data_IF_908874472439
#
_entry.id   IF_908874472439
#
_cell.length_a   1.000
_cell.length_b   1.000
_cell.length_c   1.000
_cell.angle_alpha   90.00
_cell.angle_beta   90.00
_cell.angle_gamma   90.00
#
_symmetry.space_group_name_H-M   'P 1'
#
loop_
_entity.id
_entity.type
_entity.pdbx_description
1 polymer ?
#
# COMPACT_ATOMS: atom_id res chain seq x y z
N UNK A 1 -4.27 51.73 34.96
CA UNK A 1 -4.14 50.75 36.10
C UNK A 1 -4.39 48.98 35.15
N UNK A 2 -2.61 48.98 35.74
CA UNK A 2 -2.20 47.95 35.00
C UNK A 2 -2.58 46.61 35.37
N UNK A 3 -3.09 45.61 34.91
CA UNK A 3 -2.98 44.07 35.57
C UNK A 3 -2.05 43.53 34.40
N UNK A 4 -0.96 43.42 34.44
CA UNK A 4 -0.13 41.82 34.14
C UNK A 4 -0.46 40.58 34.68
N UNK A 5 -0.50 39.23 33.44
CA UNK A 5 -0.65 38.55 33.57
C UNK A 5 0.45 38.07 33.54
N UNK A 6 0.77 36.68 34.74
CA UNK A 6 1.86 36.33 34.96
C UNK A 6 2.36 35.15 33.88
N UNK A 7 2.76 34.49 33.54
CA UNK A 7 2.89 33.39 32.72
C UNK A 7 4.32 32.37 33.82
N UNK A 8 3.28 31.03 34.64
CA UNK A 8 4.09 30.27 35.77
C UNK A 8 4.15 28.66 34.46
N UNK A 9 5.71 29.15 34.28
CA UNK A 9 6.88 27.90 34.16
C UNK A 9 6.40 27.60 35.14
N UNK A 10 6.51 25.85 34.41
CA UNK A 10 6.55 24.50 35.19
C UNK A 10 8.00 23.73 35.00
N UNK A 11 9.12 23.95 35.81
CA UNK A 11 10.01 22.77 35.73
C UNK A 11 9.56 21.83 35.71
N UNK A 12 9.90 20.64 35.29
CA UNK A 12 10.05 19.30 35.45
C UNK A 12 11.31 18.70 36.22
N UNK A 13 11.49 18.48 37.75
CA UNK A 13 12.09 18.20 37.88
C UNK A 13 12.70 16.51 37.65
N UNK A 14 13.87 16.20 37.16
CA UNK A 14 14.40 14.96 36.94
C UNK A 14 14.66 14.16 38.43
N UNK A 15 14.16 13.26 39.10
CA UNK A 15 14.77 12.67 39.82
C UNK A 15 15.50 11.63 39.47
N UNK A 16 16.89 11.28 40.01
CA UNK A 16 17.85 10.42 40.27
C UNK A 16 17.88 9.22 41.04
N UNK A 17 17.45 8.12 41.41
CA UNK A 17 17.72 7.34 41.76
C UNK A 17 18.82 6.54 42.35
N UNK A 18 19.65 6.84 42.65
CA UNK A 18 20.76 5.77 42.59
C UNK A 18 20.83 4.87 43.56
N UNK A 19 20.51 3.31 43.09
CA UNK A 19 20.56 1.97 43.74
C UNK A 19 22.08 1.44 44.42
N UNK A 20 22.59 1.85 45.29
CA UNK A 20 23.58 1.11 45.69
C UNK A 20 24.06 -0.61 45.92
N UNK A 21 24.36 -1.18 45.74
CA UNK A 21 24.45 -2.61 45.46
C UNK A 21 26.05 -2.90 46.63
N UNK A 22 25.49 -3.30 47.56
CA UNK A 22 26.22 -4.36 48.75
C UNK A 22 26.36 -5.22 48.93
N UNK A 23 27.42 -5.90 48.08
CA UNK A 23 28.35 -6.99 47.58
C UNK A 23 28.13 -8.06 49.25
N UNK A 24 27.78 -9.28 48.95
CA UNK A 24 28.11 -10.40 50.17
C UNK A 24 28.42 -11.05 49.59
N UNK A 25 29.95 -11.96 49.73
CA UNK A 25 30.70 -13.24 48.78
C UNK A 25 29.98 -14.32 49.77
N UNK A 26 29.59 -15.32 49.70
CA UNK A 26 29.53 -16.40 50.00
C UNK A 26 29.99 -17.75 48.82
N UNK A 27 31.15 -18.35 49.35
CA UNK A 27 31.67 -19.56 48.86
C UNK A 27 31.32 -20.90 48.80
N UNK A 28 31.15 -21.64 47.71
CA UNK A 28 31.28 -23.60 47.63
C UNK A 28 29.60 -24.02 47.39
N UNK A 29 29.56 -25.07 47.11
CA UNK A 29 30.05 -25.92 46.26
C UNK A 29 28.97 -27.08 45.61
N UNK A 30 29.17 -27.41 44.24
CA UNK A 30 29.28 -28.46 43.79
C UNK A 30 27.58 -29.58 43.38
N UNK A 31 26.89 -29.91 42.85
CA UNK A 31 26.73 -30.89 41.65
C UNK A 31 25.39 -30.98 41.19
N UNK A 32 25.24 -31.64 39.59
CA UNK A 32 24.24 -32.11 39.02
C UNK A 32 23.17 -31.40 38.70
N UNK A 33 23.41 -31.45 37.09
CA UNK A 33 22.11 -31.86 35.70
C UNK A 33 21.03 -31.97 36.18
N UNK A 34 20.35 -30.67 35.31
CA UNK A 34 19.41 -30.67 34.22
C UNK A 34 19.39 -29.63 33.60
N UNK A 35 18.87 -29.98 32.28
CA UNK A 35 18.85 -28.92 31.12
C UNK A 35 17.80 -28.05 30.86
N UNK A 36 18.47 -26.97 30.49
CA UNK A 36 17.89 -25.42 30.28
C UNK A 36 16.51 -25.28 29.37
N UNK A 37 15.22 -25.41 29.51
CA UNK A 37 14.11 -24.89 28.77
C UNK A 37 14.35 -23.52 28.20
N UNK A 38 14.88 -23.71 26.53
CA UNK A 38 15.24 -22.49 25.43
C UNK A 38 13.41 -21.54 25.59
N UNK A 39 13.93 -20.48 26.24
CA UNK A 39 12.58 -19.51 26.22
C UNK A 39 13.40 -18.81 24.66
N UNK A 40 12.65 -19.07 23.40
CA UNK A 40 12.76 -18.06 22.13
C UNK A 40 13.51 -16.62 22.43
N UNK A 41 14.24 -16.60 22.10
CA UNK A 41 15.19 -15.13 21.74
C UNK A 41 15.05 -14.82 20.69
N UNK A 42 14.14 -13.26 20.09
CA UNK A 42 14.44 -12.62 18.85
C UNK A 42 15.65 -12.23 18.45
N UNK A 43 16.44 -13.47 17.43
CA UNK A 43 17.36 -12.98 16.94
C UNK A 43 16.86 -12.24 15.39
N UNK A 44 17.12 -10.72 15.56
CA UNK A 44 17.48 -10.07 14.39
C UNK A 44 18.31 -10.89 12.88
N UNK A 45 17.77 -11.18 12.39
CA UNK A 45 18.13 -11.49 11.36
C UNK A 45 18.43 -10.53 10.06
N UNK A 46 19.97 -9.81 10.43
CA UNK A 46 20.92 -9.15 9.21
C UNK A 46 21.71 -10.13 8.23
N UNK A 47 20.76 -10.48 7.41
CA UNK A 47 22.01 -10.78 5.88
C UNK A 47 20.50 -10.61 5.07
N UNK A 48 20.11 -9.61 4.04
CA UNK A 48 20.63 -9.91 2.72
C UNK A 48 20.10 -8.28 2.03
N UNK A 49 21.08 -7.71 1.64
CA UNK A 49 21.43 -6.76 1.11
C UNK A 49 22.80 -7.12 -0.02
N UNK A 50 22.11 -7.76 -1.07
CA UNK A 50 23.54 -7.92 -2.31
C UNK A 50 22.68 -9.14 -3.03
N UNK A 51 21.95 -8.37 -4.36
CA UNK A 51 22.35 -9.04 -5.66
C UNK A 51 21.28 -8.27 -6.29
N UNK A 52 21.71 -6.41 -6.98
CA UNK A 52 20.83 -6.42 -8.30
C UNK A 52 21.85 -5.86 -9.65
N UNK A 53 23.18 -6.31 -9.77
CA UNK A 53 23.52 -5.95 -10.83
C UNK A 53 23.96 -7.19 -11.56
N UNK A 54 23.34 -6.41 -13.06
CA UNK A 54 24.27 -7.43 -14.43
C UNK A 54 23.23 -8.84 -14.84
N UNK A 55 22.54 -9.02 -15.72
CA UNK A 55 23.33 -9.79 -16.69
C UNK A 55 22.32 -8.74 -18.00
N UNK A 56 23.52 -8.36 -19.05
CA UNK A 56 23.69 -8.16 -20.32
C UNK A 56 24.20 -9.27 -21.16
N UNK A 57 23.62 -9.12 -22.26
CA UNK A 57 23.47 -9.39 -23.73
C UNK A 57 24.39 -11.06 -23.79
N UNK A 58 23.09 -11.77 -24.34
CA UNK A 58 24.01 -12.04 -25.80
C UNK A 58 22.82 -12.46 -26.60
N UNK A 59 22.23 -12.45 -27.81
CA UNK A 59 21.41 -12.96 -28.57
C UNK A 59 22.41 -13.97 -29.58
N UNK A 60 21.47 -15.21 -29.98
CA UNK A 60 21.61 -15.88 -31.09
C UNK A 60 20.05 -16.64 -31.60
N UNK A 61 20.24 -16.28 -32.80
CA UNK A 61 19.55 -16.18 -33.85
C UNK A 61 19.17 -17.64 -34.27
N UNK A 62 17.98 -18.80 -34.36
CA UNK A 62 17.67 -19.58 -35.40
C UNK A 62 16.44 -19.12 -36.16
N UNK A 63 16.31 -19.27 -37.41
CA UNK A 63 14.95 -19.37 -38.29
C UNK A 63 14.68 -20.83 -38.19
N UNK A 64 13.51 -21.27 -38.26
CA UNK A 64 12.40 -21.72 -39.19
C UNK A 64 11.31 -21.60 -39.78
N UNK A 65 11.18 -21.47 -40.74
CA UNK A 65 9.73 -20.85 -41.42
C UNK A 65 8.83 -22.44 -41.45
N UNK A 66 8.02 -22.14 -41.79
CA UNK A 66 6.71 -22.63 -43.00
C UNK A 66 5.29 -23.22 -42.09
N UNK A 67 4.16 -23.32 -42.85
CA UNK A 67 3.76 -22.61 -43.85
C UNK A 67 2.17 -22.63 -43.19
N UNK A 68 1.59 -21.46 -44.56
CA UNK A 68 -0.38 -21.36 -44.48
C UNK A 68 -0.38 -22.30 -45.22
N UNK A 69 -1.93 -22.86 -45.47
CA UNK A 69 -2.43 -22.48 -46.11
C UNK A 69 -3.82 -21.96 -46.25
N UNK A 70 -4.36 -21.20 -47.18
CA UNK A 70 -5.35 -20.29 -47.75
C UNK A 70 -6.64 -21.14 -48.08
N UNK A 71 -7.72 -21.19 -47.78
CA UNK A 71 -8.93 -21.14 -48.92
C UNK A 71 -9.94 -20.41 -48.35
N UNK A 72 -10.33 -19.16 -49.27
CA UNK A 72 -11.66 -18.92 -49.54
C UNK A 72 -12.75 -19.46 -50.22
N UNK A 73 -14.15 -19.08 -49.37
CA UNK A 73 -15.11 -18.87 -50.03
C UNK A 73 -16.13 -17.76 -49.58
N UNK A 74 -16.27 -16.84 -50.80
CA UNK A 74 -17.32 -15.72 -50.79
C UNK A 74 -18.84 -16.60 -51.41
N UNK A 75 -19.69 -16.01 -50.59
CA UNK A 75 -21.27 -15.85 -52.02
C UNK A 75 -21.54 -14.72 -51.58
N UNK A 76 -22.22 -13.66 -52.13
CA UNK A 76 -23.04 -12.83 -52.12
C UNK A 76 -24.55 -12.68 -52.57
N UNK A 77 -25.16 -11.99 -51.86
CA UNK A 77 -26.47 -11.78 -52.84
C UNK A 77 -27.37 -10.69 -52.13
N UNK A 78 -27.48 -9.11 -52.23
CA UNK A 78 -28.12 -8.15 -53.17
C UNK A 78 -30.00 -8.79 -52.94
N UNK A 79 -30.54 -7.65 -52.63
CA UNK A 79 -31.18 -6.95 -53.35
C UNK A 79 -32.35 -6.28 -52.38
N UNK A 80 -32.62 -4.48 -52.62
CA UNK A 80 -32.97 -3.78 -53.21
C UNK A 80 -34.78 -3.58 -52.82
N UNK A 81 -34.99 -2.02 -52.52
CA UNK A 81 -36.15 -1.18 -53.50
C UNK A 81 -37.67 -1.13 -52.66
N UNK A 82 -37.78 -0.55 -51.79
CA UNK A 82 -38.98 0.68 -52.44
C UNK A 82 -38.99 2.10 -51.62
N UNK A 83 -38.82 3.09 -51.60
CA UNK A 83 -39.54 4.42 -51.44
C UNK A 83 -40.97 4.48 -52.12
N UNK A 84 -42.18 4.90 -51.63
CA UNK A 84 -42.01 6.64 -52.40
C UNK A 84 -42.43 7.88 -51.00
N UNK A 85 -42.18 8.65 -51.63
CA UNK A 85 -42.05 10.25 -51.32
C UNK A 85 -44.16 11.11 -51.49
N UNK A 86 -44.20 11.61 -50.63
CA UNK A 86 -44.80 12.91 -50.56
C UNK A 86 -45.81 13.47 -49.55
N UNK A 87 -46.22 14.16 -49.04
CA UNK A 87 -45.50 16.02 -49.04
C UNK A 87 -46.12 17.22 -48.04
N UNK A 88 -45.40 17.91 -48.14
CA UNK A 88 -45.61 19.52 -47.79
C UNK A 88 -46.92 19.45 -47.13
N UNK A 89 -46.46 20.66 -45.97
CA UNK A 89 -46.47 22.31 -45.88
C UNK A 89 -45.95 23.18 -44.56
N UNK A 90 -45.60 24.12 -45.09
CA UNK A 90 -45.15 25.04 -44.75
C UNK A 90 -46.10 25.65 -43.08
N UNK A 91 -45.43 26.14 -42.26
CA UNK A 91 -45.49 27.11 -41.48
C UNK A 91 -44.34 28.10 -40.98
N UNK A 92 -43.68 28.62 -41.15
CA UNK A 92 -42.69 29.73 -40.34
C UNK A 92 -43.20 30.37 -38.99
N UNK A 93 -42.48 29.92 -38.00
CA UNK A 93 -42.51 30.64 -37.13
C UNK A 93 -40.64 31.20 -36.52
N UNK A 94 -40.63 32.09 -36.99
CA UNK A 94 -39.39 32.78 -35.91
C UNK A 94 -39.08 32.89 -34.93
N UNK A 95 -38.55 32.61 -34.16
CA UNK A 95 -38.22 32.72 -32.62
C UNK A 95 -36.26 32.97 -32.49
N UNK A 96 -35.62 33.85 -32.47
CA UNK A 96 -34.50 34.04 -32.12
C UNK A 96 -34.62 33.81 -30.52
N UNK A 97 -33.87 32.54 -30.50
CA UNK A 97 -32.98 32.29 -28.79
C UNK A 97 -31.71 32.69 -29.08
N UNK A 98 -31.21 33.18 -28.05
CA UNK A 98 -29.75 33.47 -28.18
C UNK A 98 -29.19 32.25 -27.57
N UNK A 99 -27.83 31.48 -28.26
CA UNK A 99 -27.39 30.69 -27.05
C UNK A 99 -27.02 30.82 -26.13
N UNK A 100 -27.33 30.43 -24.98
CA UNK A 100 -26.77 30.95 -23.66
C UNK A 100 -25.64 30.00 -23.95
N UNK A 101 -24.59 31.06 -22.87
CA UNK A 101 -23.27 30.17 -23.00
C UNK A 101 -23.22 29.64 -21.41
N UNK A 102 -23.39 28.19 -21.72
CA UNK A 102 -23.05 27.38 -20.92
C UNK A 102 -21.22 27.54 -20.57
N UNK A 103 -21.52 28.89 -19.31
CA UNK A 103 -20.09 28.72 -18.24
C UNK A 103 -20.30 27.45 -17.90
N UNK A 104 -19.11 26.37 -18.25
CA UNK A 104 -18.32 25.37 -17.90
C UNK A 104 -17.44 25.86 -16.66
N UNK A 105 -18.07 25.86 -15.21
CA UNK A 105 -17.05 26.51 -14.17
C UNK A 105 -16.75 25.48 -13.80
N UNK A 106 -14.99 25.36 -14.06
CA UNK A 106 -14.41 23.76 -13.83
C UNK A 106 -14.11 24.34 -12.53
N UNK A 107 -14.92 23.97 -11.56
CA UNK A 107 -14.39 24.07 -10.71
C UNK A 107 -12.67 22.81 -9.76
N UNK A 108 -12.24 24.12 -9.87
CA UNK A 108 -10.14 23.46 -9.44
C UNK A 108 -10.59 21.69 -8.48
N UNK A 109 -10.24 21.04 -8.95
CA UNK A 109 -10.80 19.39 -8.08
C UNK A 109 -9.83 20.32 -6.86
N UNK A 110 -10.35 19.94 -5.08
CA UNK A 110 -9.93 20.17 -4.34
C UNK A 110 -8.87 19.54 -3.77
N UNK A 111 -8.43 17.92 -4.40
CA UNK A 111 -7.80 17.05 -4.17
C UNK A 111 -6.34 17.54 -5.07
N UNK A 112 -4.77 17.27 -4.42
CA UNK A 112 -3.88 17.31 -5.18
C UNK A 112 -4.10 16.48 -6.21
N UNK A 113 -4.52 14.82 -5.71
CA UNK A 113 -4.75 13.68 -6.64
C UNK A 113 -6.13 12.63 -5.75
N UNK A 114 -6.57 12.01 -6.96
CA UNK A 114 -7.41 11.53 -5.84
C UNK A 114 -7.58 10.02 -6.97
N UNK A 115 -8.53 9.14 -7.05
CA UNK A 115 -8.77 7.64 -7.56
C UNK A 115 -9.97 7.74 -7.09
N UNK A 116 -11.24 7.57 -7.52
CA UNK A 116 -12.30 7.17 -7.14
C UNK A 116 -13.01 5.67 -7.63
N UNK A 117 -12.07 5.27 -8.23
CA UNK A 117 -11.92 3.67 -8.99
C UNK A 117 -13.59 3.78 -10.12
N UNK A 118 -13.63 4.60 -10.45
CA UNK A 118 -15.10 4.47 -11.28
C UNK A 118 -14.31 3.77 -12.43
N UNK A 119 -13.37 4.01 -12.85
CA UNK A 119 -12.53 3.42 -14.33
C UNK A 119 -11.31 2.77 -13.81
N UNK A 120 -10.80 1.87 -14.21
CA UNK A 120 -8.86 1.65 -13.91
C UNK A 120 -8.04 2.44 -15.36
N UNK A 121 -7.86 3.32 -14.54
CA UNK A 121 -6.68 4.51 -15.00
C UNK A 121 -5.47 4.00 -14.95
N UNK A 122 -5.26 3.48 -16.25
CA UNK A 122 -3.27 3.27 -16.72
C UNK A 122 -2.44 4.62 -16.57
N UNK A 123 -3.05 5.80 -16.83
CA UNK A 123 -2.12 6.70 -16.19
C UNK A 123 -1.95 7.08 -14.42
N UNK A 124 -2.84 6.48 -13.94
CA UNK A 124 -2.34 6.61 -12.04
C UNK A 124 -1.77 4.98 -11.92
N UNK A 125 -1.85 3.94 -12.38
CA UNK A 125 -1.19 2.57 -11.46
C UNK A 125 -0.53 2.19 -12.86
N UNK A 126 0.31 0.77 -12.43
CA UNK A 126 0.94 0.51 -12.79
C UNK A 126 1.18 -0.98 -12.17
N UNK A 127 0.66 -2.28 -12.65
CA UNK A 127 0.95 -3.60 -11.68
C UNK A 127 2.32 -4.22 -11.85
N UNK A 128 2.72 -4.61 -11.25
CA UNK A 128 3.70 -5.56 -10.76
C UNK A 128 3.47 -6.62 -10.34
N UNK A 129 4.57 -7.77 -11.65
CA UNK A 129 3.86 -8.62 -12.00
C UNK A 129 5.20 -9.85 -11.54
N UNK A 130 5.16 -11.19 -10.97
CA UNK A 130 5.49 -11.73 -10.61
C UNK A 130 6.12 -12.34 -9.22
N UNK A 131 6.71 -12.98 -8.75
CA UNK A 131 6.82 -13.52 -7.45
C UNK A 131 8.08 -12.44 -6.29
N UNK A 132 8.75 -11.33 -6.97
CA UNK A 132 9.72 -10.78 -7.04
C UNK A 132 11.24 -11.76 -6.46
N UNK A 133 12.49 -10.59 -6.08
CA UNK A 133 13.26 -11.26 -5.45
C UNK A 133 12.62 -11.61 -3.82
N UNK A 134 13.15 -12.88 -3.70
CA UNK A 134 12.80 -13.69 -2.61
C UNK A 134 11.71 -13.47 -2.05
N UNK A 135 10.91 -13.27 -3.63
CA UNK A 135 9.17 -13.35 -2.88
C UNK A 135 8.98 -11.89 -2.02
N UNK A 136 9.44 -10.94 -2.89
CA UNK A 136 9.22 -9.47 -2.76
C UNK A 136 10.04 -9.44 -1.30
N UNK A 137 11.05 -10.06 -0.77
CA UNK A 137 11.92 -9.62 0.37
C UNK A 137 11.44 -10.38 1.38
N UNK A 138 10.12 -10.57 1.83
CA UNK A 138 9.56 -11.46 2.75
C UNK A 138 9.01 -12.83 2.74
N UNK A 139 9.44 -13.99 1.80
CA UNK A 139 9.62 -15.04 1.37
C UNK A 139 7.68 -15.37 0.86
N UNK A 140 7.08 -14.02 0.76
CA UNK A 140 5.44 -14.67 -0.04
C UNK A 140 5.44 -15.37 -0.46
N UNK A 141 4.02 -16.00 -1.05
CA UNK A 141 3.92 -17.16 -1.87
C UNK A 141 2.94 -17.05 -3.12
N UNK A 142 2.21 -16.20 -3.62
CA UNK A 142 1.59 -15.62 -4.72
C UNK A 142 2.42 -14.84 -5.43
N UNK A 143 1.90 -15.73 -6.87
CA UNK A 143 2.72 -14.45 -8.10
C UNK A 143 1.12 -13.48 -8.36
N UNK A 144 1.83 -12.23 -7.99
CA UNK A 144 1.31 -10.85 -8.53
C UNK A 144 1.18 -11.37 -10.26
N UNK A 145 -0.27 -10.33 -10.54
CA UNK A 145 -0.34 -10.99 -12.33
C UNK A 145 -0.87 -8.81 -12.32
N UNK A 146 -1.42 -8.85 -13.37
CA UNK A 146 -2.53 -7.83 -13.96
C UNK A 146 -3.34 -7.97 -14.10
N UNK A 147 -3.89 -9.38 -14.29
CA UNK A 147 -5.39 -10.45 -14.82
C UNK A 147 -6.77 -9.42 -14.05
N UNK A 148 -7.49 -9.39 -14.39
CA UNK A 148 -9.30 -9.13 -14.22
C UNK A 148 -9.56 -10.27 -13.11
N UNK A 149 -8.94 -11.47 -12.47
CA UNK A 149 -8.92 -12.37 -11.73
C UNK A 149 -8.73 -11.79 -10.65
N UNK A 150 -7.74 -10.87 -10.46
CA UNK A 150 -6.69 -10.40 -9.23
C UNK A 150 -7.19 -8.87 -8.99
N UNK A 151 -7.52 -8.25 -10.16
CA UNK A 151 -8.00 -6.41 -10.06
C UNK A 151 -8.85 -6.85 -11.28
N UNK A 152 -9.96 -5.71 -10.55
CA UNK A 152 -10.75 -5.23 -11.60
C UNK A 152 -11.79 -4.07 -10.56
N UNK A 153 -12.73 -3.27 -11.07
CA UNK A 153 -13.39 -2.41 -10.60
C UNK A 153 -14.61 -3.34 -10.91
N UNK A 154 -15.65 -2.63 -9.66
CA UNK A 154 -17.11 -3.45 -9.88
C UNK A 154 -17.70 -2.14 -8.67
N UNK A 155 -18.66 -1.87 -9.68
CA UNK A 155 -19.44 -0.94 -8.92
C UNK A 155 -18.71 0.29 -8.02
N UNK A 156 -18.05 1.08 -8.59
CA UNK A 156 -16.91 2.03 -8.18
C UNK A 156 -16.07 1.84 -7.27
N UNK A 157 -15.74 -0.03 -6.86
CA UNK A 157 -14.73 -0.19 -5.78
C UNK A 157 -13.49 -1.08 -6.56
N UNK A 158 -12.79 -0.53 -6.14
CA UNK A 158 -11.45 -1.35 -6.71
C UNK A 158 -11.13 -2.80 -5.82
N UNK A 159 -11.61 -3.57 -6.18
CA UNK A 159 -11.09 -5.20 -6.17
C UNK A 159 -9.74 -5.60 -6.24
N UNK A 160 -8.77 -5.84 -5.00
CA UNK A 160 -7.48 -6.54 -5.26
C UNK A 160 -7.60 -7.60 -4.74
N UNK A 161 -7.97 -9.05 -5.63
CA UNK A 161 -8.20 -10.39 -5.14
C UNK A 161 -7.00 -11.75 -4.70
N UNK A 162 -6.80 -11.72 -3.60
CA UNK A 162 -5.87 -13.29 -3.68
C UNK A 162 -6.39 -14.39 -4.02
N UNK A 163 -5.68 -15.19 -5.32
CA UNK A 163 -7.09 -16.40 -5.35
C UNK A 163 -6.01 -17.55 -5.01
N UNK A 164 -6.53 -18.57 -4.31
CA UNK A 164 -6.35 -19.99 -4.59
C UNK A 164 -5.71 -20.65 -5.92
N UNK A 165 -5.06 -20.60 -6.65
CA UNK A 165 -4.62 -21.60 -8.13
C UNK A 165 -3.63 -21.51 -8.20
N UNK A 166 -2.90 -22.65 -9.20
CA UNK A 166 -2.02 -22.72 -9.53
C UNK A 166 -1.55 -21.67 -10.98
N UNK A 167 -0.77 -21.18 -10.67
CA UNK A 167 -0.11 -19.94 -11.92
C UNK A 167 1.16 -19.96 -11.64
N UNK A 168 2.18 -20.18 -12.91
CA UNK A 168 3.74 -19.32 -12.73
C UNK A 168 4.36 -20.29 -11.72
N UNK A 169 3.75 -21.19 -11.40
CA UNK A 169 4.64 -21.97 -10.24
C UNK A 169 4.47 -21.77 -8.81
N UNK A 170 3.79 -20.75 -8.82
CA UNK A 170 2.96 -20.19 -7.34
C UNK A 170 1.39 -20.92 -7.25
N UNK A 171 1.22 -21.10 -5.68
CA UNK A 171 0.11 -21.97 -5.56
C UNK A 171 -1.30 -20.57 -4.93
N UNK A 172 -0.86 -19.42 -5.28
CA UNK A 172 -1.64 -18.22 -5.18
C UNK A 172 -1.23 -17.04 -6.41
N UNK A 173 -2.46 -16.29 -6.39
CA UNK A 173 -2.08 -15.34 -7.22
C UNK A 173 -2.71 -14.21 -6.83
N UNK A 174 -2.22 -12.69 -6.92
CA UNK A 174 -3.05 -11.89 -5.98
C UNK A 174 -2.29 -10.68 -6.84
N UNK A 175 -3.05 -9.12 -6.80
CA UNK A 175 -2.47 -8.42 -7.71
C UNK A 175 -1.53 -7.15 -6.42
N UNK A 176 -0.82 -6.36 -7.32
CA UNK A 176 0.31 -5.03 -6.59
C UNK A 176 0.55 -4.35 -7.69
N UNK A 177 -0.30 -2.94 -6.88
CA UNK A 177 -0.44 -1.97 -8.07
C UNK A 177 0.59 -0.88 -7.41
N UNK A 178 1.09 -0.04 -8.28
CA UNK A 178 1.96 1.38 -7.45
C UNK A 178 1.28 2.35 -8.43
N UNK A 179 2.17 3.78 -8.11
CA UNK A 179 2.38 4.92 -8.90
C UNK A 179 3.34 5.26 -9.38
N UNK A 180 4.77 4.71 -8.70
CA UNK A 180 5.89 4.94 -9.43
C UNK A 180 5.93 5.37 -10.12
N UNK A 181 6.35 6.39 -10.75
CA UNK A 181 6.52 6.99 -11.76
C UNK A 181 5.23 7.74 -12.91
N UNK A 182 4.69 7.91 -12.00
CA UNK A 182 3.14 8.40 -12.33
C UNK A 182 2.89 9.45 -11.41
N UNK A 183 2.68 9.27 -10.34
CA UNK A 183 2.32 10.17 -9.36
C UNK A 183 3.20 9.62 -7.93
N UNK A 184 3.84 10.60 -7.68
CA UNK A 184 5.02 11.09 -6.03
C UNK A 184 4.40 12.43 -5.36
N UNK A 185 4.78 12.48 -4.13
CA UNK A 185 4.38 13.48 -3.18
C UNK A 185 5.46 13.79 -2.09
N UNK A 186 5.31 14.95 -1.38
CA UNK A 186 5.97 15.81 -0.39
C UNK A 186 4.71 15.95 0.11
N UNK A 187 4.71 15.77 1.56
CA UNK A 187 3.51 16.23 2.61
C UNK A 187 1.60 16.57 1.63
N UNK A 188 1.37 16.13 3.21
CA UNK A 188 -0.08 16.61 2.69
C UNK A 188 -1.07 15.37 3.58
N UNK A 189 -2.43 15.43 3.41
CA UNK A 189 -3.25 14.83 4.05
C UNK A 189 -3.82 13.27 2.80
N UNK A 190 -3.42 12.49 3.11
CA UNK A 190 -4.42 10.97 2.18
C UNK A 190 -5.39 10.41 3.01
N UNK A 191 -6.56 10.53 2.65
CA UNK A 191 -7.62 9.63 3.23
C UNK A 191 -7.75 8.59 1.72
N UNK A 192 -8.10 7.46 2.73
CA UNK A 192 -8.44 6.35 1.60
C UNK A 192 -9.73 5.70 2.63
N UNK A 193 -10.92 5.15 1.72
CA UNK A 193 -11.56 4.21 2.30
C UNK A 193 -11.71 2.96 1.94
N UNK A 194 -11.40 1.57 3.16
CA UNK A 194 -10.73 0.39 2.63
C UNK A 194 -11.48 -0.70 3.54
N UNK A 195 -11.80 -1.67 3.16
CA UNK A 195 -12.28 -2.86 3.39
C UNK A 195 -10.93 -4.12 3.38
N UNK A 196 -10.38 -4.66 4.55
CA UNK A 196 -9.38 -5.28 4.23
C UNK A 196 -9.60 -6.93 4.31
N UNK A 197 -9.07 -7.46 4.02
CA UNK A 197 -9.15 -9.53 4.22
C UNK A 197 -8.65 -9.69 5.31
N UNK A 198 -9.63 -10.91 5.75
CA UNK A 198 -9.21 -11.11 7.08
C UNK A 198 -9.14 -13.15 6.83
N UNK A 199 -7.76 -13.20 7.40
CA UNK A 199 -7.99 -15.15 7.20
C UNK A 199 -6.21 -15.18 7.65
N UNK A 200 -5.83 -16.92 7.91
CA UNK A 200 -4.76 -17.20 8.26
C UNK A 200 -3.89 -17.17 6.91
N UNK A 201 -2.82 -16.62 7.12
CA UNK A 201 -1.84 -16.39 5.96
C UNK A 201 -2.59 -15.14 4.99
N UNK A 202 -3.40 -14.39 5.31
CA UNK A 202 -3.05 -12.87 4.54
C UNK A 202 -2.74 -11.78 4.91
N UNK A 203 -2.21 -10.35 4.17
CA UNK A 203 -1.24 -9.77 4.08
C UNK A 203 -1.88 -8.82 3.50
N UNK A 204 -2.67 -7.52 3.70
CA UNK A 204 -3.24 -6.75 2.79
C UNK A 204 -2.22 -5.34 3.39
N UNK A 205 -2.00 -4.64 2.23
CA UNK A 205 -1.21 -3.59 2.69
C UNK A 205 -1.58 -2.18 1.68
N UNK A 206 -1.73 -1.02 2.38
CA UNK A 206 -1.93 0.44 1.67
C UNK A 206 -0.92 0.53 1.85
N UNK A 207 0.22 1.53 1.23
CA UNK A 207 1.94 2.15 1.76
C UNK A 207 2.45 2.48 0.65
N UNK A 208 3.47 3.15 1.14
CA UNK A 208 4.39 4.34 0.01
C UNK A 208 5.99 3.90 0.47
N UNK A 209 6.74 3.84 -0.73
CA UNK A 209 8.36 4.12 -0.96
C UNK A 209 8.74 5.35 -1.47
N UNK A 210 10.01 5.85 -0.98
CA UNK A 210 10.33 6.98 -1.69
C UNK A 210 10.62 6.46 -3.25
N UNK A 211 10.21 7.93 -4.17
CA UNK A 211 10.35 7.53 -5.49
C UNK A 211 11.90 7.53 -5.98
N UNK A 212 12.85 7.54 -5.42
CA UNK A 212 13.90 7.45 -5.30
C UNK A 212 14.50 6.16 -4.85
N UNK A 213 13.91 5.11 -5.01
CA UNK A 213 14.02 4.09 -4.46
C UNK A 213 15.59 3.06 -5.75
N UNK A 214 15.16 3.76 -6.64
CA UNK A 214 16.21 2.62 -7.49
C UNK A 214 17.60 3.48 -7.71
N UNK A 215 17.82 4.58 -7.12
CA UNK A 215 18.94 5.30 -6.77
C UNK A 215 19.25 4.75 -5.42
N UNK A 216 18.62 4.84 -4.10
CA UNK A 216 19.60 4.50 -3.11
C UNK A 216 18.77 3.09 -2.19
N UNK A 217 18.31 2.44 -3.04
CA UNK A 217 17.42 1.13 -2.77
C UNK A 217 16.59 1.40 -1.27
N UNK A 218 16.37 0.20 -1.08
CA UNK A 218 15.33 0.19 0.62
C UNK A 218 16.65 -0.42 1.75
N UNK A 219 16.77 0.21 2.92
CA UNK A 219 15.68 0.90 3.28
C UNK A 219 15.30 2.76 3.47
N UNK A 220 17.01 2.58 2.35
CA UNK A 220 17.12 4.45 2.39
C UNK A 220 16.46 5.58 1.85
N UNK A 221 15.91 4.78 0.67
CA UNK A 221 14.36 5.30 0.11
C UNK A 221 13.59 5.98 1.25
N UNK A 222 12.87 5.07 2.37
CA UNK A 222 12.02 5.61 3.42
C UNK A 222 10.47 4.74 2.85
N UNK A 223 10.17 3.99 3.64
CA UNK A 223 9.06 3.17 3.78
C UNK A 223 7.97 3.84 4.78
N UNK A 224 6.43 4.05 4.47
CA UNK A 224 5.67 4.45 5.07
C UNK A 224 4.24 3.76 5.08
N UNK A 225 3.90 2.88 6.27
CA UNK A 225 3.03 1.57 6.16
C UNK A 225 1.90 2.21 6.58
N UNK A 226 0.65 2.66 5.91
CA UNK A 226 -0.12 3.67 6.02
C UNK A 226 -1.05 2.48 7.24
N UNK A 227 -1.65 1.51 5.86
CA UNK A 227 -2.56 0.39 6.63
C UNK A 227 -1.43 -1.03 6.25
N UNK A 228 -1.14 -1.69 7.46
CA UNK A 228 -0.98 -2.75 7.32
C UNK A 228 -1.86 -4.19 8.04
N UNK A 229 -2.29 -5.02 8.15
CA UNK A 229 -3.06 -6.11 8.71
C UNK A 229 -2.34 -7.96 8.35
N UNK A 230 -2.46 -8.41 9.05
CA UNK A 230 -1.95 -9.70 9.27
C UNK A 230 -3.33 -10.63 9.22
N UNK A 231 -3.59 -11.97 9.20
CA UNK A 231 -4.21 -13.13 9.46
C UNK A 231 -5.42 -12.58 9.71
N UNK A 232 -6.08 -13.02 10.45
CA UNK A 232 -7.85 -12.74 11.19
C UNK A 232 -7.65 -11.83 12.83
N UNK A 233 -5.89 -11.60 12.84
CA UNK A 233 -6.25 -10.44 14.66
C UNK A 233 -7.33 -9.10 14.42
N UNK A 234 -7.71 -8.83 13.09
CA UNK A 234 -8.60 -7.46 13.08
C UNK A 234 -7.51 -6.22 13.93
N UNK A 235 -6.82 -6.28 13.65
CA UNK A 235 -5.71 -5.06 14.08
C UNK A 235 -5.07 -4.25 12.79
N UNK A 236 -4.70 -2.64 12.66
CA UNK A 236 -4.14 -2.49 11.82
C UNK A 236 -3.33 -1.84 12.26
N UNK A 237 -2.10 -2.03 11.52
CA UNK A 237 -0.75 -1.59 12.18
C UNK A 237 -0.42 -0.37 11.02
N UNK A 238 0.73 0.82 11.83
CA UNK A 238 1.34 1.84 10.95
C UNK A 238 2.83 1.30 11.31
N UNK A 239 3.62 1.61 10.04
CA UNK A 239 4.93 1.12 10.17
C UNK A 239 5.48 2.66 9.64
N UNK A 240 6.65 2.95 9.96
CA UNK A 240 7.84 3.69 9.41
C UNK A 240 9.04 2.72 9.07
N UNK A 241 10.06 2.82 7.89
CA UNK A 241 11.38 2.15 7.38
C UNK A 241 12.35 3.17 6.97
N UNK A 242 13.13 3.07 7.70
CA UNK A 242 14.15 3.94 6.99
C UNK A 242 16.06 3.54 7.17
N UNK A 243 16.61 3.90 6.93
CA UNK A 243 18.24 3.50 7.03
C UNK A 243 18.49 4.48 8.22
N UNK A 244 18.88 3.92 9.19
CA UNK A 244 20.08 4.81 10.16
C UNK A 244 21.54 4.24 10.37
N UNK A 245 22.22 4.79 10.61
CA UNK A 245 23.97 3.93 10.44
C UNK A 245 24.14 3.04 9.58
N UNK A 246 23.82 3.18 8.19
CA UNK A 246 23.58 2.07 7.39
C UNK A 246 22.96 0.46 7.66
N UNK A 247 22.39 0.68 8.74
CA UNK A 247 21.22 -0.44 9.13
C UNK A 247 19.91 -0.36 9.14
N UNK A 248 19.07 -1.25 8.85
CA UNK A 248 17.51 -0.78 9.15
C UNK A 248 16.87 -0.50 10.38
N UNK A 249 16.40 0.37 9.79
CA UNK A 249 15.54 1.19 11.27
C UNK A 249 14.27 1.26 10.81
N UNK A 250 12.98 0.59 12.14
CA UNK A 250 12.14 0.83 12.04
C UNK A 250 10.89 1.43 13.60
N UNK A 251 10.03 1.74 13.10
CA UNK A 251 8.83 2.55 13.96
C UNK A 251 7.35 1.87 13.68
N UNK A 252 7.05 0.72 14.44
CA UNK A 252 5.44 0.78 14.80
C UNK A 252 4.69 1.10 15.86
N UNK A 253 3.55 1.03 15.64
CA UNK A 253 2.31 1.05 16.56
C UNK A 253 0.94 0.47 15.61
N UNK A 254 -0.15 0.05 16.31
CA UNK A 254 -1.13 -0.16 16.06
C UNK A 254 -2.77 0.47 16.91
N UNK A 255 -3.79 -0.63 16.13
CA UNK A 255 -4.84 0.04 17.22
C UNK A 255 -5.39 -0.99 18.05
N UNK A 256 -4.40 -1.57 18.66
CA UNK A 256 -4.69 -2.59 19.85
C UNK A 256 -4.02 -2.00 20.67
N UNK A 257 -3.35 -1.37 21.16
CA UNK A 257 -2.12 -0.26 21.68
C UNK A 257 -1.66 0.68 20.92
N UNK A 258 -2.19 1.65 21.20
CA UNK A 258 -1.29 2.60 21.16
C UNK A 258 -1.70 3.78 22.35
N UNK A 259 -0.37 3.60 23.01
CA UNK A 259 0.31 4.27 24.12
C UNK A 259 -1.33 4.02 25.28
N UNK A 260 -1.68 2.84 25.13
CA UNK A 260 -2.69 2.66 26.41
C UNK A 260 -4.06 2.91 25.88
N UNK A 261 -4.25 3.38 24.79
CA UNK A 261 -5.09 3.45 23.86
C UNK A 261 -5.94 2.27 22.94
N UNK A 262 -7.12 1.76 22.71
CA UNK A 262 -7.08 0.84 21.55
C UNK A 262 -8.42 1.25 21.09
N UNK A 263 -8.34 0.65 19.61
CA UNK A 263 -9.84 0.77 19.03
C UNK A 263 -10.43 -0.64 17.90
N UNK A 264 -11.15 -1.24 19.20
CA UNK A 264 -11.88 -2.16 18.35
C UNK A 264 -12.08 -2.26 16.96
N UNK A 265 -11.98 -2.68 15.94
CA UNK A 265 -11.96 -2.75 14.53
C UNK A 265 -12.62 -4.41 13.99
N UNK A 266 -13.96 -4.68 13.00
CA UNK A 266 -13.76 -5.39 12.44
C UNK A 266 -12.99 -4.57 10.64
N UNK A 267 -12.26 -5.21 10.80
CA UNK A 267 -11.15 -4.72 9.43
C UNK A 267 -12.13 -5.02 8.06
N UNK A 268 -12.79 -6.30 7.75
CA UNK A 268 -13.43 -6.56 6.84
C UNK A 268 -14.22 -5.54 6.39
N UNK A 269 -14.99 -4.65 7.32
CA UNK A 269 -15.83 -3.42 7.14
C UNK A 269 -14.98 -2.48 6.53
N UNK A 270 -15.93 -1.43 5.40
CA UNK A 270 -14.99 -0.24 4.85
C UNK A 270 -14.99 0.97 6.40
N UNK A 271 -13.83 1.11 6.61
CA UNK A 271 -13.05 1.75 7.47
C UNK A 271 -12.53 3.22 6.36
N UNK A 272 -12.82 4.75 7.05
CA UNK A 272 -11.92 5.97 6.75
C UNK A 272 -10.37 5.47 7.12
N UNK A 273 -9.07 5.28 6.86
CA UNK A 273 -8.12 5.66 7.32
C UNK A 273 -7.66 7.08 6.18
N UNK A 274 -6.62 7.36 7.33
CA UNK A 274 -6.01 9.14 7.13
C UNK A 274 -4.60 8.76 7.41
N UNK A 275 -3.40 9.70 6.72
CA UNK A 275 -2.65 10.03 7.21
C UNK A 275 -2.18 11.43 6.91
N UNK A 276 -1.91 12.01 8.07
CA UNK A 276 -1.47 13.39 8.24
C UNK A 276 0.28 13.83 7.53
N UNK A 277 0.78 13.96 6.72
CA UNK A 277 2.09 14.06 6.51
C UNK A 277 2.62 15.21 6.46
N UNK A 278 3.61 15.94 7.18
CA UNK A 278 4.14 17.04 7.02
C UNK A 278 5.78 17.20 7.34
N UNK A 279 6.17 18.40 7.28
CA UNK A 279 7.52 18.74 7.75
C UNK A 279 8.07 18.70 9.02
N UNK A 280 6.97 17.79 10.27
CA UNK A 280 6.92 17.80 11.43
C UNK A 280 6.58 16.34 11.87
N UNK A 281 5.93 15.71 11.33
CA UNK A 281 5.46 14.51 11.83
C UNK A 281 5.05 13.73 10.36
N UNK A 282 4.88 12.27 11.09
CA UNK A 282 3.85 11.39 10.10
C UNK A 282 2.54 11.08 10.93
N UNK A 283 1.35 11.18 11.00
CA UNK A 283 0.26 10.35 11.71
C UNK A 283 -0.73 9.59 11.16
N UNK A 284 -1.04 8.67 11.71
CA UNK A 284 -1.81 7.95 10.88
C UNK A 284 -3.39 7.45 11.78
N UNK A 285 -4.47 7.37 11.52
CA UNK A 285 -5.62 7.53 11.80
C UNK A 285 -6.80 6.31 11.28
N UNK A 286 -7.32 5.92 11.92
CA UNK A 286 -8.66 5.38 11.42
C UNK A 286 -9.99 4.92 12.38
N UNK A 287 -11.09 6.26 11.02
CA UNK A 287 -11.73 6.45 12.03
C UNK A 287 -11.98 7.34 12.52
N UNK A 288 -11.22 8.81 12.68
CA UNK A 288 -10.77 9.45 13.93
C UNK A 288 -9.70 8.84 15.09
N UNK A 289 -9.55 7.18 15.28
CA UNK A 289 -8.75 7.07 15.94
C UNK A 289 -7.22 6.91 15.84
N UNK A 290 -6.19 8.14 16.57
CA UNK A 290 -4.92 7.96 16.13
C UNK A 290 -4.35 6.59 16.21
N UNK A 291 -3.77 5.53 15.76
CA UNK A 291 -2.88 4.66 16.05
C UNK A 291 -1.10 4.46 15.65
N UNK A 292 -0.46 5.83 14.98
CA UNK A 292 0.67 5.46 14.78
C UNK A 292 1.09 7.30 14.95
N UNK A 293 2.01 7.75 14.88
CA UNK A 293 3.02 8.64 14.94
C UNK A 293 4.27 8.97 15.20
N UNK A 294 4.86 9.42 14.29
CA UNK A 294 6.26 9.52 14.47
C UNK A 294 7.04 10.91 14.00
N UNK A 295 7.45 11.35 15.06
CA UNK A 295 8.25 12.85 14.77
C UNK A 295 9.13 13.00 13.34
N UNK A 296 9.35 13.11 12.43
CA UNK A 296 10.40 13.76 11.79
C UNK A 296 11.32 15.11 11.25
N UNK A 297 10.23 16.03 12.44
CA UNK A 297 10.71 17.38 12.15
C UNK A 297 13.03 17.59 11.97
N UNK A 298 12.99 16.78 12.28
CA UNK A 298 14.39 17.40 12.51
C UNK A 298 15.51 16.90 11.31
N UNK A 299 15.08 15.91 10.49
CA UNK A 299 15.73 15.11 9.50
C UNK A 299 17.09 14.71 9.43
N UNK A 300 17.20 14.01 10.82
CA UNK A 300 18.32 13.62 11.34
C UNK A 300 18.21 12.00 10.88
N UNK A 301 19.23 11.01 11.38
CA UNK A 301 19.30 9.68 11.88
C UNK A 301 18.46 8.70 10.33
N UNK A 302 18.30 9.82 9.66
CA UNK A 302 17.82 8.83 8.33
C UNK A 302 16.28 8.98 7.79
N UNK A 303 16.24 9.96 9.19
CA UNK A 303 14.44 10.62 8.87
C UNK A 303 14.12 11.91 7.17
N UNK A 304 15.52 12.10 6.77
CA UNK A 304 15.65 12.82 5.75
C UNK A 304 14.93 12.11 4.67
N UNK A 305 14.58 10.98 4.61
CA UNK A 305 14.10 10.02 3.74
C UNK A 305 12.65 10.29 3.54
N UNK A 306 11.82 10.63 4.63
CA UNK A 306 10.52 10.86 4.90
C UNK A 306 9.99 12.99 4.64
N UNK A 307 11.02 13.13 3.87
CA UNK A 307 11.28 14.81 3.73
C UNK A 307 11.29 14.59 2.21
N UNK A 308 11.36 13.53 1.17
CA UNK A 308 11.65 13.59 0.06
C UNK A 308 10.59 12.53 -0.96
N UNK A 309 9.94 12.33 -1.92
CA UNK A 309 8.54 12.48 -2.55
C UNK A 309 8.82 10.75 -3.02
N UNK A 310 6.85 10.59 -1.98
CA UNK A 310 7.23 8.99 -2.34
C UNK A 310 5.59 8.17 -3.04
N UNK A 311 5.54 7.18 -3.59
CA UNK A 311 4.44 7.00 -4.09
C UNK A 311 3.82 6.02 -3.80
N UNK A 312 2.41 5.27 -4.10
CA UNK A 312 1.39 4.36 -3.35
C UNK A 312 1.70 2.73 -3.92
N UNK A 313 1.34 2.41 -2.93
CA UNK A 313 1.48 0.77 -3.27
C UNK A 313 0.24 0.22 -2.70
N UNK A 314 -0.74 -0.78 -3.41
CA UNK A 314 -1.64 -1.30 -3.03
C UNK A 314 -1.16 -3.32 -3.13
N UNK A 315 -1.14 -3.63 -2.13
CA UNK A 315 -1.66 -5.22 -2.54
C UNK A 315 -2.00 -6.26 -1.39
N UNK A 316 -2.31 -7.24 -1.86
CA UNK A 316 -2.84 -8.28 -0.53
C UNK A 316 -1.68 -9.61 -0.80
N UNK A 317 -0.67 -9.68 -0.37
CA UNK A 317 0.39 -10.93 0.10
C UNK A 317 -0.18 -12.38 0.89
N UNK A 318 0.13 -13.11 0.49
CA UNK A 318 -0.17 -14.81 0.76
C UNK A 318 1.20 -14.78 1.37
N UNK A 319 1.02 -15.40 2.83
CA UNK A 319 1.97 -16.04 3.65
C UNK A 319 3.21 -15.35 3.44
N UNK A 320 4.16 -15.63 4.23
CA UNK A 320 5.32 -14.83 4.08
C UNK A 320 6.22 -14.56 5.84
N UNK A 321 7.15 -13.87 5.65
CA UNK A 321 8.21 -13.87 7.20
C UNK A 321 6.83 -13.42 8.35
N UNK A 322 5.85 -12.70 8.09
CA UNK A 322 5.19 -11.65 9.37
C UNK A 322 3.68 -12.75 9.61
N UNK A 323 2.80 -12.82 8.48
CA UNK A 323 1.57 -13.60 8.66
C UNK A 323 2.17 -15.01 8.83
N UNK A 324 3.35 -15.75 8.72
CA UNK A 324 3.30 -16.87 8.83
C UNK A 324 2.93 -18.08 7.61
N UNK A 325 3.65 -19.38 7.66
CA UNK A 325 3.58 -19.96 6.21
C UNK A 325 2.33 -20.68 6.37
N UNK A 326 1.43 -20.93 7.40
CA UNK A 326 0.50 -21.49 7.46
C UNK A 326 -0.53 -20.83 6.95
N UNK A 327 -1.09 -21.46 5.72
CA UNK A 327 -2.60 -20.68 4.84
C UNK A 327 -3.38 -21.66 5.15
N UNK A 328 -4.76 -21.08 5.45
CA UNK A 328 -5.61 -21.44 5.62
C UNK A 328 -6.77 -21.63 4.33
N UNK A 329 -6.25 -22.70 3.11
CA UNK A 329 -6.85 -22.53 2.01
C UNK A 329 -8.45 -22.72 1.50
N UNK A 330 -9.17 -22.39 2.49
CA UNK A 330 -10.64 -22.38 2.96
C UNK A 330 -11.51 -21.28 2.42
N UNK A 331 -10.54 -19.91 2.60
CA UNK A 331 -10.86 -19.03 2.49
C UNK A 331 -10.84 -17.78 1.07
N UNK A 332 -10.17 -18.57 0.23
CA UNK A 332 -9.81 -18.06 -1.07
C UNK A 332 -11.21 -18.27 -1.83
N UNK A 333 -11.44 -17.25 -2.76
CA UNK A 333 -10.89 -15.85 -3.02
C UNK A 333 -11.16 -15.04 -1.67
N UNK A 334 -10.03 -14.00 -1.47
CA UNK A 334 -10.18 -13.22 -0.69
C UNK A 334 -9.86 -12.14 -0.80
N UNK A 335 -10.55 -11.05 -0.46
CA UNK A 335 -10.30 -9.30 -1.17
C UNK A 335 -10.15 -8.17 -0.08
N UNK A 336 -9.08 -7.32 -0.85
CA UNK A 336 -9.51 -6.23 -0.17
C UNK A 336 -10.12 -4.73 -1.36
N UNK A 337 -11.05 -4.14 -0.69
CA UNK A 337 -11.96 -3.21 -1.49
C UNK A 337 -11.43 -2.08 -1.31
N UNK A 338 -11.54 -1.29 -1.82
CA UNK A 338 -11.14 -0.17 -2.12
C UNK A 338 -11.74 1.23 -2.78
N UNK A 339 -12.66 1.74 -2.12
CA UNK A 339 -13.77 2.85 -2.58
C UNK A 339 -13.03 4.06 -3.17
N UNK A 340 -12.13 4.62 -2.74
CA UNK A 340 -11.36 6.33 -2.92
C UNK A 340 -10.18 6.22 -2.34
N UNK A 341 -9.02 6.41 -2.86
CA UNK A 341 -7.76 7.59 -2.20
C UNK A 341 -7.90 8.91 -2.88
N UNK A 342 -7.60 9.84 -1.60
CA UNK A 342 -7.28 11.35 -1.81
C UNK A 342 -6.31 11.72 -1.53
N UNK A 343 -5.90 12.67 -2.04
CA UNK A 343 -4.79 13.57 -1.64
C UNK A 343 -5.46 15.11 -1.03
N UNK A 344 -4.90 15.94 -0.13
CA UNK A 344 -5.22 17.22 -0.07
C UNK A 344 -3.67 17.43 0.68
N UNK A 345 -3.77 18.95 0.33
CA UNK A 345 -2.78 19.85 1.30
C UNK A 345 -2.73 20.02 2.61
#
# INVERSE_FOLDING_TARGET
MCHKAALKSAFFKTATTAFAIAGMLVACSDDTSSAPETQPGFSSSSEMADQARHDDSTAVSSSSSAVVPNSSSAVSSSSSLDTPQSSDNETSVSSSSEPAEETSSSSESPYLWNDEFDTFDTAKWTFEIGTGASGWGNNEKQYYTDRSENAYIQDGILHIRANKESYEGSGYTSARMITKGKYSFTYGTVEARIALPAGKGIWPAFWMLGENIDAVSWPACGEIDIIEAINDENIVYGTNHWQYNGNHADYGTNTRDYYGTSKELDITQFHNYKMVWNEKLIAMYVDDFKYHEIAIEDAKDGLEAFHKPQFFILNVAVGGNWPGFEIDDTQFPNEMLVDYIRVTR
#
